data_IF_013817968549
#
_entry.id   IF_013817968549
#
_cell.length_a   1.000
_cell.length_b   1.000
_cell.length_c   1.000
_cell.angle_alpha   90.00
_cell.angle_beta   90.00
_cell.angle_gamma   90.00
#
_symmetry.space_group_name_H-M   'P 1'
#
loop_
_entity.id
_entity.type
_entity.pdbx_description
1 polymer ?
#
# COMPACT_ATOMS: atom_id res chain seq x y z
N UNK A 1 4.11 18.35 -18.94
CA UNK A 1 4.20 16.85 -18.63
C UNK A 1 3.29 16.89 -17.51
N UNK A 2 2.23 16.29 -17.23
CA UNK A 2 1.08 15.98 -16.08
C UNK A 2 1.62 15.33 -15.30
N UNK A 3 1.33 14.91 -14.22
CA UNK A 3 1.51 14.22 -12.89
C UNK A 3 1.72 12.78 -13.26
N UNK A 4 0.50 12.15 -13.96
CA UNK A 4 -0.35 11.14 -13.87
C UNK A 4 0.79 10.61 -15.52
N UNK A 5 0.92 11.10 -16.20
CA UNK A 5 1.88 11.00 -17.57
C UNK A 5 3.70 10.47 -16.76
N UNK A 6 4.02 11.38 -15.91
CA UNK A 6 5.09 11.59 -15.24
C UNK A 6 4.90 9.72 -14.77
N UNK A 7 4.10 9.53 -13.59
CA UNK A 7 4.16 8.28 -13.00
C UNK A 7 4.07 7.22 -13.86
N UNK A 8 3.30 7.01 -15.08
CA UNK A 8 3.17 6.29 -16.00
C UNK A 8 4.66 5.80 -16.47
N UNK A 9 5.21 7.24 -17.18
CA UNK A 9 6.69 6.76 -17.63
C UNK A 9 8.02 6.14 -16.51
N UNK A 10 7.37 6.84 -15.35
CA UNK A 10 8.14 5.94 -14.55
C UNK A 10 8.19 4.62 -14.21
N UNK A 11 6.79 3.97 -14.25
CA UNK A 11 6.95 2.42 -14.56
C UNK A 11 7.32 1.95 -15.83
N UNK A 12 6.67 2.52 -17.03
CA UNK A 12 7.39 1.61 -17.75
C UNK A 12 8.89 1.80 -18.39
N UNK A 13 9.39 2.55 -17.64
CA UNK A 13 11.05 2.85 -17.35
C UNK A 13 11.57 1.38 -16.23
N UNK A 14 10.47 0.97 -15.92
CA UNK A 14 10.64 -0.05 -14.15
C UNK A 14 11.21 0.64 -13.19
N UNK A 15 11.38 2.14 -12.96
CA UNK A 15 11.68 3.39 -11.82
C UNK A 15 10.85 2.76 -10.66
N UNK A 16 11.64 2.89 -9.80
CA UNK A 16 10.55 3.09 -8.34
C UNK A 16 10.91 4.23 -7.57
N UNK A 17 9.79 5.31 -7.57
CA UNK A 17 10.45 6.41 -7.06
C UNK A 17 9.67 6.41 -5.16
N UNK A 18 10.13 6.95 -4.43
CA UNK A 18 9.43 7.10 -2.90
C UNK A 18 9.90 8.14 -1.85
N UNK A 19 9.25 8.51 -0.78
CA UNK A 19 9.50 9.60 -0.29
C UNK A 19 10.51 9.04 1.04
N UNK A 20 11.88 9.82 1.14
CA UNK A 20 12.42 8.95 1.98
C UNK A 20 12.43 10.37 3.09
N UNK A 21 13.19 10.41 4.34
CA UNK A 21 13.45 11.24 5.12
C UNK A 21 14.49 11.80 4.95
N UNK A 22 14.35 13.71 5.27
CA UNK A 22 13.05 14.59 5.47
C UNK A 22 12.53 14.66 4.45
N UNK A 23 11.85 14.22 3.56
CA UNK A 23 11.29 14.96 2.44
C UNK A 23 11.83 14.91 0.94
N UNK A 24 12.96 13.80 1.17
CA UNK A 24 13.27 14.18 -0.63
C UNK A 24 12.69 12.60 -1.33
N UNK A 25 12.83 12.92 -2.55
CA UNK A 25 12.63 12.16 -3.66
C UNK A 25 13.60 11.09 -3.62
N UNK A 26 13.51 9.86 -3.08
CA UNK A 26 14.16 8.69 -3.57
C UNK A 26 13.81 7.86 -4.77
N UNK A 27 15.00 7.78 -5.88
CA UNK A 27 14.44 7.30 -7.24
C UNK A 27 15.36 5.91 -7.19
N UNK A 28 14.85 4.72 -7.49
CA UNK A 28 15.55 3.50 -7.56
C UNK A 28 15.18 2.89 -9.15
N UNK A 29 16.54 2.45 -9.50
CA UNK A 29 15.65 1.18 -10.98
C UNK A 29 17.38 1.19 -11.70
N UNK A 30 17.04 0.91 -12.84
CA UNK A 30 18.84 1.12 -13.89
C UNK A 30 18.83 2.15 -14.19
N UNK A 31 20.67 2.23 -13.84
CA UNK A 31 21.16 3.91 -14.21
C UNK A 31 20.80 4.53 -15.64
N UNK A 32 20.73 4.04 -16.56
CA UNK A 32 20.06 4.78 -17.58
C UNK A 32 18.61 5.21 -17.42
N UNK A 33 17.63 4.47 -16.80
CA UNK A 33 16.43 4.13 -16.69
C UNK A 33 16.28 5.42 -15.39
N UNK A 34 16.72 5.55 -14.76
CA UNK A 34 17.05 7.22 -13.69
C UNK A 34 17.62 8.21 -14.40
N UNK A 35 18.55 7.68 -15.55
CA UNK A 35 19.21 9.28 -16.05
C UNK A 35 18.03 9.78 -17.23
N UNK A 36 17.31 9.32 -17.58
CA UNK A 36 16.16 9.38 -18.42
C UNK A 36 15.33 10.41 -17.90
N UNK A 37 14.92 10.11 -16.20
CA UNK A 37 13.72 10.51 -15.49
C UNK A 37 14.49 11.59 -14.92
N UNK A 38 15.27 11.68 -14.09
CA UNK A 38 16.08 12.53 -13.13
C UNK A 38 15.37 13.90 -13.32
N UNK A 39 15.79 14.44 -15.18
CA UNK A 39 15.48 16.12 -15.25
C UNK A 39 13.96 15.95 -14.69
N UNK A 40 13.03 15.56 -15.56
CA UNK A 40 11.75 15.28 -15.48
C UNK A 40 11.70 15.54 -14.24
N UNK A 41 11.74 14.53 -13.31
CA UNK A 41 11.65 14.63 -12.02
C UNK A 41 11.69 15.89 -10.91
N UNK A 42 12.95 16.44 -11.68
CA UNK A 42 13.61 17.32 -11.25
C UNK A 42 12.30 18.98 -11.55
N UNK A 43 12.36 18.91 -12.27
CA UNK A 43 11.54 19.89 -13.64
C UNK A 43 9.72 19.94 -12.08
N UNK A 44 9.20 18.97 -12.02
CA UNK A 44 8.39 18.66 -11.58
C UNK A 44 8.51 18.13 -10.03
N UNK A 45 9.44 18.33 -9.22
CA UNK A 45 9.48 18.31 -8.12
C UNK A 45 8.39 18.10 -6.68
N UNK A 46 7.51 19.35 -6.79
CA UNK A 46 6.54 20.00 -5.71
C UNK A 46 5.05 18.80 -6.15
N UNK A 47 5.28 18.92 -7.73
CA UNK A 47 3.54 18.12 -7.79
C UNK A 47 4.29 16.57 -7.28
N UNK A 48 5.10 15.65 -7.74
CA UNK A 48 5.70 14.66 -7.54
C UNK A 48 5.83 14.88 -5.63
N UNK A 49 6.41 15.42 -4.98
CA UNK A 49 6.11 14.88 -3.50
C UNK A 49 5.04 15.49 -3.12
N UNK A 50 4.06 16.53 -3.65
CA UNK A 50 2.87 16.09 -2.82
C UNK A 50 1.86 15.16 -3.34
N UNK A 51 1.86 14.76 -4.45
CA UNK A 51 1.57 13.12 -4.76
C UNK A 51 1.77 12.00 -3.53
N UNK A 52 3.28 12.37 -4.04
CA UNK A 52 3.55 10.82 -3.01
C UNK A 52 3.58 11.25 -1.34
N UNK A 53 3.55 12.39 -0.53
CA UNK A 53 3.39 12.69 0.72
C UNK A 53 1.82 12.17 0.63
N UNK A 54 0.65 12.32 -0.18
CA UNK A 54 -0.55 11.64 0.03
C UNK A 54 -0.73 10.47 -0.21
N UNK A 55 0.49 9.82 -0.76
CA UNK A 55 0.45 7.88 -1.24
C UNK A 55 1.41 7.53 -0.02
N UNK A 56 2.26 7.90 0.94
CA UNK A 56 3.32 7.72 1.28
C UNK A 56 2.43 7.31 3.06
N UNK A 57 1.48 7.71 3.28
CA UNK A 57 0.35 7.73 4.74
C UNK A 57 1.64 7.51 6.26
N UNK A 58 2.88 8.64 5.59
CA UNK A 58 3.04 8.79 7.15
C UNK A 58 2.04 9.94 7.56
N UNK A 59 2.29 9.87 8.89
CA UNK A 59 0.83 10.88 9.94
C UNK A 59 -0.54 9.86 9.27
N UNK A 60 -0.52 8.85 8.99
CA UNK A 60 -1.68 8.09 9.13
C UNK A 60 -1.25 6.73 10.41
N UNK A 61 -2.54 7.40 11.67
CA UNK A 61 -2.43 6.77 12.96
C UNK A 61 -2.55 5.10 12.63
N UNK A 62 -3.54 5.12 11.51
CA UNK A 62 -4.48 3.45 10.83
C UNK A 62 -3.59 3.00 9.85
N UNK A 63 -3.69 1.80 9.35
CA UNK A 63 -3.74 0.97 8.33
C UNK A 63 -4.92 1.64 7.32
N UNK A 64 -4.34 1.12 6.31
CA UNK A 64 -5.24 1.80 4.76
C UNK A 64 -5.06 0.86 3.62
N UNK A 65 -6.26 1.35 2.77
CA UNK A 65 -5.96 0.63 1.59
C UNK A 65 -4.86 1.22 0.25
N UNK A 66 -3.92 1.38 0.12
CA UNK A 66 -3.60 2.10 -1.45
C UNK A 66 -4.23 2.17 -2.40
N UNK A 67 -4.17 3.01 -3.57
CA UNK A 67 -5.10 3.36 -4.54
C UNK A 67 -5.06 1.98 -5.39
N UNK A 68 -4.22 1.35 -5.55
CA UNK A 68 -3.47 -0.22 -5.72
C UNK A 68 -4.86 -1.44 -5.12
N UNK A 69 -5.28 -0.95 -3.99
CA UNK A 69 -6.19 -1.72 -3.39
C UNK A 69 -5.08 -3.08 -2.51
N UNK A 70 -4.00 -2.08 -2.02
CA UNK A 70 -2.65 -3.16 -1.23
C UNK A 70 -2.76 -2.65 -0.14
N UNK A 71 -3.57 -3.13 1.15
CA UNK A 71 -3.32 -2.90 2.79
C UNK A 71 -1.81 -2.55 2.90
N UNK A 72 -1.71 -1.36 3.34
CA UNK A 72 -0.55 -0.70 3.85
C UNK A 72 -0.86 0.07 5.47
N UNK A 73 0.30 -0.46 6.63
CA UNK A 73 0.20 -0.48 7.99
C UNK A 73 1.26 0.89 7.78
N UNK A 74 1.32 1.64 7.92
CA UNK A 74 2.17 2.77 8.52
C UNK A 74 3.48 2.23 9.68
N UNK A 75 4.89 3.29 9.45
CA UNK A 75 5.76 2.75 10.48
C UNK A 75 5.29 3.47 11.69
N UNK A 76 4.74 4.56 11.90
CA UNK A 76 3.74 5.55 13.14
C UNK A 76 2.67 4.85 13.35
N UNK A 77 2.01 3.89 12.81
CA UNK A 77 1.13 3.69 13.09
C UNK A 77 0.66 3.09 14.64
N UNK A 78 -0.60 3.27 15.51
CA UNK A 78 -0.37 2.62 16.94
C UNK A 78 0.08 1.33 16.96
N UNK A 79 0.62 0.68 18.01
CA UNK A 79 1.39 -0.28 18.13
C UNK A 79 0.34 -1.94 17.92
N UNK A 80 -0.76 -1.52 18.07
CA UNK A 80 -1.84 -3.03 17.74
C UNK A 80 -1.80 -3.15 16.36
N UNK A 81 -1.51 -2.24 15.42
CA UNK A 81 -1.71 -2.38 14.32
C UNK A 81 -0.26 -3.13 13.64
N UNK A 82 0.83 -2.82 14.48
CA UNK A 82 2.21 -3.70 13.82
C UNK A 82 2.08 -5.08 14.16
N UNK A 83 1.22 -5.51 13.53
CA UNK A 83 1.72 -7.60 13.42
C UNK A 83 3.21 -7.96 13.44
N UNK A 84 3.79 -7.31 12.69
CA UNK A 84 5.56 -7.80 13.36
C UNK A 84 5.58 -7.23 14.64
N UNK A 85 5.41 -6.89 14.87
CA UNK A 85 5.64 -6.67 16.81
C UNK A 85 4.57 -6.66 18.06
N UNK A 86 3.99 -7.41 17.90
CA UNK A 86 3.19 -8.47 18.74
C UNK A 86 1.75 -7.97 18.57
N UNK A 87 1.68 -6.90 17.63
CA UNK A 87 0.23 -6.47 17.03
C UNK A 87 -0.82 -7.26 16.85
N UNK A 88 -2.21 -7.01 16.45
CA UNK A 88 -3.15 -7.45 15.70
C UNK A 88 -2.94 -7.93 14.98
N UNK A 89 -3.72 -9.28 14.23
CA UNK A 89 -3.30 -10.17 12.95
C UNK A 89 -3.58 -9.24 11.66
N UNK A 90 -2.57 -9.43 10.04
CA UNK A 90 -3.37 -8.96 8.95
C UNK A 90 -4.72 -9.06 9.04
N UNK A 91 -5.46 -10.17 9.10
CA UNK A 91 -7.18 -10.50 9.21
C UNK A 91 -7.66 -9.56 10.21
N UNK A 92 -7.15 -9.60 11.17
CA UNK A 92 -8.43 -8.75 12.00
C UNK A 92 -8.71 -6.74 11.18
N UNK A 93 -6.66 -6.35 11.14
CA UNK A 93 -7.10 -5.56 10.61
C UNK A 93 -7.75 -5.07 9.57
N UNK A 94 -8.01 -5.97 8.22
CA UNK A 94 -8.41 -6.19 6.97
C UNK A 94 -9.90 -6.20 7.38
N UNK A 95 -10.49 -7.06 8.49
CA UNK A 95 -11.97 -6.61 9.07
C UNK A 95 -12.47 -5.31 9.41
N UNK A 96 -11.67 -4.82 10.34
CA UNK A 96 -11.31 -3.22 11.09
C UNK A 96 -12.14 -2.66 9.67
N UNK A 97 -10.81 -2.76 8.85
CA UNK A 97 -10.91 -1.83 7.57
C UNK A 97 -12.05 -2.16 6.70
N UNK A 98 -13.13 -3.10 6.66
CA UNK A 98 -13.76 -3.53 5.99
C UNK A 98 -13.99 -4.01 4.90
N UNK A 99 -12.69 -4.43 4.42
CA UNK A 99 -12.08 -5.06 3.39
C UNK A 99 -13.41 -6.00 2.46
N UNK A 100 -13.14 -5.89 0.87
CA UNK A 100 -13.93 -6.91 0.02
C UNK A 100 -13.64 -8.17 0.18
N UNK A 101 -13.82 -9.43 0.20
CA UNK A 101 -13.48 -10.64 0.49
C UNK A 101 -12.56 -11.05 -0.79
N UNK A 102 -12.44 -10.44 -1.74
CA UNK A 102 -11.45 -10.50 -2.81
C UNK A 102 -10.05 -9.94 -2.40
N UNK A 103 -9.94 -8.92 -1.40
CA UNK A 103 -9.02 -8.48 -0.69
C UNK A 103 -8.35 -9.26 0.18
N UNK A 104 -9.33 -9.70 1.30
CA UNK A 104 -8.64 -11.08 2.14
C UNK A 104 -8.38 -12.02 1.56
N UNK A 105 -8.72 -12.24 0.38
CA UNK A 105 -8.55 -13.80 -0.16
C UNK A 105 -7.33 -13.85 -0.62
N UNK A 106 -6.06 -12.77 -0.94
CA UNK A 106 -4.91 -12.40 -1.36
C UNK A 106 -4.13 -12.46 -0.21
N UNK A 107 -4.90 -12.22 0.97
CA UNK A 107 -3.75 -11.96 2.10
C UNK A 107 -2.98 -13.36 3.12
N UNK A 108 -4.47 -14.40 3.22
CA UNK A 108 -4.86 -15.16 3.78
C UNK A 108 -4.95 -16.45 3.05
N UNK A 109 -4.44 -16.20 1.30
CA UNK A 109 -4.65 -17.51 0.64
C UNK A 109 -6.12 -18.02 0.56
N UNK A 110 -6.31 -18.80 -0.88
CA UNK A 110 -7.33 -19.28 -0.97
C UNK A 110 -7.35 -20.20 0.40
N UNK A 111 -8.79 -20.31 0.62
CA UNK A 111 -9.31 -20.97 1.75
C UNK A 111 -9.64 -22.62 2.14
N UNK A 112 -8.34 -23.17 2.09
CA UNK A 112 -8.34 -24.70 1.35
C UNK A 112 -7.98 -25.84 2.73
N UNK A 113 -7.49 -24.93 4.13
CA UNK A 113 -7.57 -24.93 5.55
C UNK A 113 -8.22 -24.96 6.23
N UNK A 114 -8.24 -26.11 7.30
CA UNK A 114 -9.55 -26.50 8.09
C UNK A 114 -9.51 -25.12 9.11
N UNK A 115 -8.40 -24.44 9.62
CA UNK A 115 -8.07 -23.12 10.30
C UNK A 115 -8.42 -22.24 9.81
N UNK A 116 -8.63 -22.09 8.34
CA UNK A 116 -9.27 -20.74 7.60
C UNK A 116 -10.59 -20.56 7.53
N UNK A 117 -11.12 -22.28 7.58
CA UNK A 117 -12.96 -22.58 8.00
C UNK A 117 -13.01 -21.82 8.91
N UNK A 118 -12.60 -21.92 10.09
CA UNK A 118 -12.85 -21.06 11.34
C UNK A 118 -13.18 -20.10 11.47
N UNK A 119 -12.29 -19.36 11.07
CA UNK A 119 -12.21 -17.75 10.62
C UNK A 119 -12.92 -17.52 9.72
N UNK A 120 -13.00 -17.92 8.33
CA UNK A 120 -14.74 -17.58 7.53
C UNK A 120 -16.01 -17.79 8.11
N UNK A 121 -16.04 -18.69 9.50
CA UNK A 121 -17.53 -18.54 9.61
C UNK A 121 -17.73 -17.28 10.31
N UNK A 122 -16.52 -16.94 10.92
CA UNK A 122 -16.70 -15.44 11.70
C UNK A 122 -16.76 -14.25 10.83
N UNK A 123 -16.41 -14.20 9.20
CA UNK A 123 -16.44 -13.36 8.12
C UNK A 123 -17.93 -13.22 7.73
N UNK A 124 -18.54 -14.81 7.56
CA UNK A 124 -19.73 -15.01 6.88
C UNK A 124 -20.63 -14.52 7.76
N UNK A 125 -20.69 -14.67 8.97
CA UNK A 125 -21.82 -13.88 10.00
C UNK A 125 -21.94 -12.46 10.03
N UNK A 126 -20.67 -11.72 9.80
CA UNK A 126 -20.48 -10.65 9.25
C UNK A 126 -21.47 -9.68 8.01
N UNK A 127 -20.79 -11.25 6.88
CA UNK A 127 -21.21 -10.19 5.22
C UNK A 127 -22.22 -11.64 4.77
N UNK A 128 -23.33 -11.92 4.83
CA UNK A 128 -24.40 -12.64 4.52
C UNK A 128 -24.64 -13.06 3.14
N UNK A 129 -24.10 -12.01 2.17
CA UNK A 129 -24.47 -12.38 1.05
C UNK A 129 -23.01 -12.90 -0.11
N UNK A 130 -21.42 -13.20 0.83
CA UNK A 130 -20.57 -13.75 0.48
C UNK A 130 -20.56 -15.26 -0.37
N UNK A 131 -21.91 -15.04 -0.86
CA UNK A 131 -22.25 -16.65 -1.47
C UNK A 131 -21.43 -16.73 -3.15
#
# INVERSE_FOLDING_TARGET
MTTEAIMERVRQLGVVISLSPPDTIRIAGKESAVATIKPVIREHKGAILALLRREDGRGKEQPYFDGSGLLRIPLDCKQRYKWWDGGQSILDTLLELKAPYEVIARYIGPIHQPISWKKWQILAGQYPDAK
#
